data_IF_259906383909
#
_entry.id   IF_259906383909
#
_cell.length_a   1.000
_cell.length_b   1.000
_cell.length_c   1.000
_cell.angle_alpha   90.00
_cell.angle_beta   90.00
_cell.angle_gamma   90.00
#
_symmetry.space_group_name_H-M   'P 1'
#
loop_
_entity.id
_entity.type
_entity.pdbx_description
1 polymer ?
#
# COMPACT_ATOMS: atom_id res chain seq x y z
N UNK A 1 -16.84 -49.70 1.69
CA UNK A 1 -17.37 -48.57 1.70
C UNK A 1 -16.36 -47.60 1.13
N UNK A 2 -16.47 -47.08 -0.22
CA UNK A 2 -14.86 -45.65 -0.37
C UNK A 2 -15.14 -45.61 -1.95
N UNK A 3 -16.62 -44.71 -1.81
CA UNK A 3 -17.24 -43.64 -3.50
C UNK A 3 -18.26 -42.97 -2.95
N UNK A 4 -17.83 -41.91 -1.82
CA UNK A 4 -18.20 -40.35 -2.21
C UNK A 4 -17.64 -39.37 -1.65
N UNK A 5 -16.15 -39.44 -1.88
CA UNK A 5 -15.28 -37.68 -1.53
C UNK A 5 -14.75 -37.13 -2.68
N UNK A 6 -15.06 -37.76 -4.33
CA UNK A 6 -13.97 -37.36 -5.14
C UNK A 6 -15.19 -36.24 -5.68
N UNK A 7 -16.32 -35.81 -5.82
CA UNK A 7 -17.74 -34.95 -6.45
C UNK A 7 -17.63 -33.63 -5.83
N UNK A 8 -17.13 -33.80 -4.78
CA UNK A 8 -16.98 -32.23 -4.06
C UNK A 8 -15.49 -31.55 -3.99
N UNK A 9 -14.49 -32.36 -4.43
CA UNK A 9 -13.37 -32.17 -4.63
C UNK A 9 -12.90 -31.19 -6.20
N UNK A 10 -13.90 -31.95 -7.07
CA UNK A 10 -13.91 -31.67 -8.15
C UNK A 10 -14.51 -29.98 -8.59
N UNK A 11 -16.12 -30.11 -7.59
CA UNK A 11 -17.14 -28.67 -8.06
C UNK A 11 -15.83 -27.74 -7.14
N UNK A 12 -15.70 -28.18 -6.00
CA UNK A 12 -14.66 -26.77 -5.30
C UNK A 12 -13.10 -26.85 -6.28
N UNK A 13 -12.54 -27.17 -6.99
CA UNK A 13 -11.44 -26.89 -7.97
C UNK A 13 -12.03 -26.01 -9.09
N UNK A 14 -13.49 -26.40 -9.48
CA UNK A 14 -13.85 -25.50 -10.47
C UNK A 14 -14.24 -24.57 -10.37
N UNK A 15 -14.88 -24.40 -9.44
CA UNK A 15 -15.44 -23.45 -8.47
C UNK A 15 -14.45 -22.37 -8.41
N UNK A 16 -12.98 -22.62 -7.71
CA UNK A 16 -11.87 -21.87 -7.67
C UNK A 16 -11.38 -21.22 -9.02
N UNK A 17 -11.30 -22.42 -10.13
CA UNK A 17 -10.71 -21.79 -11.32
C UNK A 17 -11.70 -20.91 -12.05
N UNK A 18 -12.91 -20.97 -11.91
CA UNK A 18 -13.96 -20.49 -12.48
C UNK A 18 -13.93 -18.46 -11.69
N UNK A 19 -13.45 -18.87 -10.32
CA UNK A 19 -13.32 -17.35 -9.57
C UNK A 19 -11.93 -16.78 -10.34
N UNK A 20 -10.83 -17.48 -10.22
CA UNK A 20 -9.97 -16.79 -10.89
C UNK A 20 -9.91 -16.46 -12.06
N UNK A 21 -10.39 -17.16 -12.50
CA UNK A 21 -10.66 -16.98 -14.65
C UNK A 21 -11.55 -14.96 -14.13
N UNK A 22 -12.29 -15.47 -13.53
CA UNK A 22 -13.97 -14.01 -13.58
C UNK A 22 -13.14 -12.44 -12.90
N UNK A 23 -12.25 -13.28 -12.05
CA UNK A 23 -11.23 -12.02 -11.11
C UNK A 23 -9.60 -11.35 -11.93
N UNK A 24 -9.19 -12.41 -13.02
CA UNK A 24 -8.59 -12.05 -13.66
C UNK A 24 -8.98 -11.21 -15.10
N UNK A 25 -10.38 -11.54 -15.92
CA UNK A 25 -11.41 -10.44 -16.65
C UNK A 25 -11.98 -9.54 -15.71
N UNK A 26 -12.06 -9.45 -14.91
CA UNK A 26 -12.76 -7.76 -13.69
C UNK A 26 -11.78 -7.30 -13.74
N UNK A 27 -10.19 -7.65 -13.58
CA UNK A 27 -9.20 -6.60 -13.50
C UNK A 27 -8.68 -5.81 -14.78
N UNK A 28 -8.90 -6.75 -15.55
CA UNK A 28 -8.84 -6.32 -17.00
C UNK A 28 -9.60 -5.22 -17.81
N UNK A 29 -11.22 -5.57 -17.35
CA UNK A 29 -12.26 -4.30 -17.49
C UNK A 29 -11.96 -3.28 -16.77
N UNK A 30 -11.25 -3.34 -15.54
CA UNK A 30 -11.20 -2.60 -14.74
C UNK A 30 -9.99 -1.64 -14.86
N UNK A 31 -9.16 -1.99 -15.05
CA UNK A 31 -7.61 -1.25 -15.52
C UNK A 31 -8.11 -0.05 -15.93
N UNK A 32 -8.69 0.30 -16.91
CA UNK A 32 -8.78 2.00 -17.06
C UNK A 32 -9.28 2.61 -16.14
N UNK A 33 -10.15 2.46 -15.27
CA UNK A 33 -10.67 3.21 -14.10
C UNK A 33 -9.94 3.43 -12.84
N UNK A 34 -9.31 2.09 -12.76
CA UNK A 34 -8.04 2.27 -11.70
C UNK A 34 -6.97 3.09 -12.33
N UNK A 35 -6.98 3.54 -13.30
CA UNK A 35 -5.56 4.15 -13.79
C UNK A 35 -6.07 5.56 -13.53
N UNK A 36 -7.30 6.06 -13.95
CA UNK A 36 -8.17 7.45 -13.63
C UNK A 36 -8.17 7.85 -11.88
N UNK A 37 -8.84 6.40 -11.36
CA UNK A 37 -8.82 6.63 -9.50
C UNK A 37 -7.44 7.31 -9.08
N UNK A 38 -6.11 6.42 -9.78
CA UNK A 38 -4.63 6.70 -9.05
C UNK A 38 -4.07 7.92 -9.54
N UNK A 39 -4.54 8.47 -10.62
CA UNK A 39 -3.62 9.71 -11.00
C UNK A 39 -4.90 10.75 -10.54
N UNK A 40 -6.16 10.80 -9.88
CA UNK A 40 -6.68 11.58 -9.42
C UNK A 40 -6.10 12.02 -8.08
N UNK A 41 -5.69 10.39 -7.69
CA UNK A 41 -4.98 10.48 -6.19
C UNK A 41 -3.64 10.94 -5.57
N UNK A 42 -3.07 10.87 -6.92
CA UNK A 42 -1.89 11.48 -6.92
C UNK A 42 -1.96 12.88 -7.64
N UNK A 43 -2.65 13.59 -7.98
CA UNK A 43 -2.60 15.04 -8.28
C UNK A 43 -3.48 15.92 -7.25
N UNK A 44 -4.33 15.18 -6.50
CA UNK A 44 -4.85 16.00 -5.19
C UNK A 44 -4.94 15.44 -4.37
N UNK A 45 -4.35 16.34 -3.19
CA UNK A 45 -4.00 15.79 -2.21
C UNK A 45 -5.45 15.05 -1.14
N UNK A 46 -6.64 15.30 -1.17
CA UNK A 46 -7.72 15.70 -0.46
C UNK A 46 -8.91 15.04 -1.59
N UNK A 47 -9.12 14.03 -1.99
CA UNK A 47 -10.37 13.81 -2.96
C UNK A 47 -11.23 13.02 -2.29
N UNK A 48 -12.59 13.13 -2.91
CA UNK A 48 -14.09 12.97 -2.27
C UNK A 48 -14.77 12.29 -3.83
N UNK A 49 -14.67 11.17 -3.37
CA UNK A 49 -15.92 10.13 -4.65
C UNK A 49 -17.63 10.49 -4.33
N UNK A 50 -18.10 11.34 -4.47
CA UNK A 50 -19.16 11.63 -4.05
C UNK A 50 -20.24 11.32 -5.50
N UNK A 51 -21.42 12.01 -4.67
CA UNK A 51 -22.79 11.70 -5.58
C UNK A 51 -23.62 13.05 -5.24
N UNK A 52 -23.63 14.08 -6.49
CA UNK A 52 -24.55 15.64 -6.02
C UNK A 52 -26.14 15.16 -4.92
N UNK A 53 -26.63 14.47 -5.47
CA UNK A 53 -27.88 14.43 -4.73
C UNK A 53 -27.75 13.24 -3.08
N UNK A 54 -26.64 12.88 -2.88
CA UNK A 54 -26.10 12.00 -2.08
C UNK A 54 -26.57 12.87 -0.37
N UNK A 55 -26.50 13.02 0.48
CA UNK A 55 -26.50 13.99 2.04
C UNK A 55 -25.36 13.37 2.48
N UNK A 56 -25.28 12.61 2.46
CA UNK A 56 -23.58 12.08 3.53
C UNK A 56 -22.47 12.36 2.82
N UNK A 57 -22.77 12.52 1.42
CA UNK A 57 -21.52 13.10 0.85
C UNK A 57 -21.40 14.79 0.41
N UNK A 58 -22.79 15.64 1.26
CA UNK A 58 -22.57 16.91 1.38
C UNK A 58 -22.07 16.95 2.67
N UNK A 59 -22.43 16.33 4.02
CA UNK A 59 -22.13 16.50 5.16
C UNK A 59 -20.17 16.24 5.59
N UNK A 60 -19.70 15.39 4.58
CA UNK A 60 -18.08 15.02 4.56
C UNK A 60 -17.61 16.35 3.52
N UNK A 61 -18.43 16.94 3.07
CA UNK A 61 -18.12 18.30 1.97
C UNK A 61 -17.76 19.51 2.86
N UNK A 62 -19.14 19.40 3.77
CA UNK A 62 -19.14 20.66 4.90
C UNK A 62 -17.85 20.15 6.10
N UNK A 63 -17.77 19.09 6.58
CA UNK A 63 -16.42 19.03 7.72
C UNK A 63 -15.12 18.85 6.72
N UNK A 64 -15.26 18.92 5.64
CA UNK A 64 -14.08 19.61 4.77
C UNK A 64 -13.68 21.03 4.62
N UNK A 65 -14.87 21.64 4.66
CA UNK A 65 -14.57 23.30 4.28
C UNK A 65 -14.43 23.75 6.08
N UNK A 66 -15.17 23.30 6.81
CA UNK A 66 -15.30 23.62 8.18
C UNK A 66 -13.82 23.76 8.66
N UNK A 67 -13.27 22.55 8.38
CA UNK A 67 -11.90 22.92 8.45
C UNK A 67 -10.68 23.72 7.60
N UNK A 68 -11.32 24.04 6.72
CA UNK A 68 -10.79 25.05 5.13
C UNK A 68 -9.75 24.02 4.81
N UNK A 69 -9.82 22.85 4.52
CA UNK A 69 -9.27 22.60 3.86
C UNK A 69 -9.73 22.20 2.19
N UNK A 70 -9.26 22.55 1.25
CA UNK A 70 -8.85 22.36 -0.08
C UNK A 70 -9.39 20.90 -0.01
N UNK A 71 -10.56 20.24 -1.36
CA UNK A 71 -10.66 19.47 -1.91
C UNK A 71 -11.30 19.28 -3.65
N UNK A 72 -10.86 18.13 -3.87
CA UNK A 72 -11.14 17.73 -5.36
C UNK A 72 -12.55 16.64 -5.00
N UNK A 73 -13.71 16.67 -5.60
CA UNK A 73 -15.32 16.38 -5.78
C UNK A 73 -15.40 16.00 -6.81
N UNK A 74 -15.31 14.27 -6.91
CA UNK A 74 -15.52 13.29 -8.32
C UNK A 74 -16.52 13.27 -8.00
N UNK A 75 -17.91 13.49 -8.73
CA UNK A 75 -19.38 13.43 -8.61
C UNK A 75 -19.49 12.05 -9.82
N UNK A 76 -19.98 11.14 -9.58
CA UNK A 76 -19.90 9.66 -9.75
C UNK A 76 -21.26 9.69 -10.64
N UNK A 77 -21.97 10.87 -10.22
CA UNK A 77 -23.07 10.94 -11.40
C UNK A 77 -23.30 11.77 -12.19
N UNK A 78 -22.19 12.25 -12.74
CA UNK A 78 -21.82 13.33 -13.47
C UNK A 78 -20.73 12.87 -13.99
N UNK A 79 -19.79 11.85 -13.40
CA UNK A 79 -18.63 11.28 -14.73
C UNK A 79 -19.45 10.54 -15.76
N UNK A 80 -19.09 10.08 -16.94
CA UNK A 80 -19.42 9.25 -17.67
C UNK A 80 -18.76 8.39 -17.49
N UNK A 81 -19.54 7.00 -17.88
CA UNK A 81 -19.44 5.30 -17.00
C UNK A 81 -19.23 5.68 -15.51
N UNK A 82 -19.28 6.79 -14.67
CA UNK A 82 -19.24 6.34 -12.97
C UNK A 82 -19.93 5.22 -12.42
N UNK A 83 -20.75 4.28 -12.62
CA UNK A 83 -20.96 3.11 -12.17
C UNK A 83 -19.52 2.31 -12.06
N UNK A 84 -18.87 2.73 -13.17
CA UNK A 84 -17.66 1.16 -13.59
C UNK A 84 -16.70 2.07 -12.69
N UNK A 85 -16.81 3.08 -12.64
CA UNK A 85 -15.46 3.80 -11.39
C UNK A 85 -15.64 3.72 -10.11
N UNK A 86 -16.94 3.84 -10.21
CA UNK A 86 -17.71 3.02 -8.24
C UNK A 86 -17.39 1.40 -8.31
N UNK A 87 -17.73 0.67 -9.28
CA UNK A 87 -17.18 -0.32 -8.76
C UNK A 87 -15.70 -0.85 -8.43
N UNK A 88 -15.38 0.15 -9.28
CA UNK A 88 -13.35 0.23 -9.17
C UNK A 88 -12.97 0.09 -7.83
N UNK A 89 -13.50 1.60 -7.37
CA UNK A 89 -13.51 1.98 -6.18
C UNK A 89 -13.88 1.32 -5.10
N UNK A 90 -14.73 0.33 -5.37
CA UNK A 90 -16.06 -0.28 -4.43
C UNK A 90 -14.73 -1.97 -4.22
N UNK A 91 -13.45 -2.35 -5.38
CA UNK A 91 -13.20 -3.32 -5.04
C UNK A 91 -11.76 -3.27 -4.56
N UNK A 92 -10.86 -1.32 -4.75
CA UNK A 92 -10.07 -0.99 -3.96
C UNK A 92 -9.95 -0.58 -2.55
N UNK A 93 -11.50 -0.54 -1.94
CA UNK A 93 -11.67 0.17 -0.58
C UNK A 93 -12.73 -1.43 -0.11
N UNK A 94 -12.81 -1.90 -0.38
CA UNK A 94 -14.15 -2.96 -0.14
C UNK A 94 -15.38 -2.35 0.61
N UNK A 95 -15.98 -1.08 -0.38
CA UNK A 95 -16.66 -0.28 0.38
C UNK A 95 -17.27 0.18 -1.20
N UNK A 96 -18.72 -0.26 -1.42
CA UNK A 96 -19.46 -0.05 -2.75
C UNK A 96 -20.55 1.38 -2.81
N UNK A 97 -20.11 2.24 -1.59
CA UNK A 97 -21.54 3.50 -1.19
C UNK A 97 -20.31 4.54 -1.22
N UNK A 98 -21.00 5.94 -1.34
CA UNK A 98 -20.65 7.05 -1.72
C UNK A 98 -21.04 7.72 -0.41
N UNK A 99 -20.20 9.16 0.28
CA UNK A 99 -18.77 9.29 -0.37
C UNK A 99 -17.55 8.23 0.37
N UNK A 100 -16.49 8.58 -0.44
CA UNK A 100 -15.04 7.51 -0.57
C UNK A 100 -14.56 8.71 -0.07
N UNK A 101 -13.60 8.87 0.93
CA UNK A 101 -12.72 10.00 1.39
C UNK A 101 -11.37 9.75 1.39
N UNK A 102 -10.28 10.52 0.60
CA UNK A 102 -9.15 10.26 0.63
C UNK A 102 -8.46 11.11 0.91
N UNK A 103 -7.26 10.99 1.67
CA UNK A 103 -6.48 11.95 1.68
C UNK A 103 -5.19 11.45 1.70
N UNK A 104 -3.45 12.23 1.28
CA UNK A 104 -3.09 12.09 0.18
C UNK A 104 -2.78 10.63 -0.37
N UNK A 105 -3.87 10.20 -1.11
CA UNK A 105 -4.20 8.99 -1.85
C UNK A 105 -5.01 7.53 -0.81
N UNK A 106 -4.71 7.80 0.50
CA UNK A 106 -4.85 7.10 1.19
C UNK A 106 -6.89 7.28 2.01
N UNK A 107 -7.15 5.77 1.67
CA UNK A 107 -8.80 6.10 1.84
C UNK A 107 -9.19 5.80 3.79
N UNK A 108 -9.48 7.09 4.03
CA UNK A 108 -9.90 7.38 5.33
C UNK A 108 -11.15 6.77 5.55
N UNK A 109 -12.38 6.30 4.89
CA UNK A 109 -13.30 6.31 4.83
C UNK A 109 -14.72 6.40 4.15
N UNK A 110 -15.80 5.94 4.48
CA UNK A 110 -17.01 6.87 4.24
C UNK A 110 -17.53 8.08 5.32
N UNK A 111 -18.70 8.17 5.02
CA UNK A 111 -18.86 9.40 6.00
C UNK A 111 -18.68 9.18 7.35
N UNK A 112 -19.24 8.09 7.75
CA UNK A 112 -19.28 7.97 9.27
C UNK A 112 -17.49 7.62 9.57
N UNK A 113 -17.13 6.93 9.13
CA UNK A 113 -15.60 6.74 9.14
C UNK A 113 -14.91 8.26 9.31
N UNK A 114 -15.08 9.03 7.79
CA UNK A 114 -14.58 10.07 8.47
C UNK A 114 -15.12 11.18 9.38
N UNK A 115 -16.13 11.29 10.16
CA UNK A 115 -16.81 11.77 11.14
C UNK A 115 -15.89 11.13 12.67
N UNK A 116 -15.48 9.49 12.10
CA UNK A 116 -14.61 8.76 13.24
C UNK A 116 -13.68 9.70 13.65
N UNK A 117 -12.78 9.62 12.34
CA UNK A 117 -11.38 10.18 12.26
C UNK A 117 -11.62 12.01 12.40
N UNK A 118 -12.08 12.60 12.66
CA UNK A 118 -12.32 13.42 12.80
C UNK A 118 -12.94 13.84 14.57
N UNK A 119 -13.57 13.27 15.05
CA UNK A 119 -13.75 13.03 16.33
C UNK A 119 -12.68 12.30 17.50
N UNK A 120 -11.81 11.29 16.49
CA UNK A 120 -10.43 11.01 17.44
C UNK A 120 -9.82 11.83 16.91
N UNK A 121 -9.51 13.01 16.08
CA UNK A 121 -8.45 13.90 15.83
C UNK A 121 -6.95 13.39 14.43
N UNK A 122 -7.62 11.99 14.23
CA UNK A 122 -6.67 11.30 13.10
C UNK A 122 -7.27 11.95 12.04
N UNK A 123 -8.50 12.73 11.43
CA UNK A 123 -8.73 13.40 10.10
C UNK A 123 -7.84 14.55 10.32
N UNK A 124 -7.32 15.43 11.51
CA UNK A 124 -6.97 16.45 11.67
C UNK A 124 -5.35 16.13 11.20
N UNK A 125 -4.77 15.15 11.77
CA UNK A 125 -3.26 14.45 11.85
C UNK A 125 -3.43 14.14 10.29
N UNK A 126 -3.83 13.43 9.66
CA UNK A 126 -3.92 13.41 8.24
C UNK A 126 -4.08 14.67 7.40
N UNK A 127 -4.48 15.36 7.64
CA UNK A 127 -4.69 17.01 7.09
C UNK A 127 -3.95 17.86 7.37
N UNK A 128 -3.10 17.65 8.61
CA UNK A 128 -1.88 18.48 8.97
C UNK A 128 -0.42 17.34 8.62
N UNK A 129 -0.30 16.19 7.97
CA UNK A 129 0.50 15.16 8.06
C UNK A 129 1.58 15.76 7.10
N UNK A 130 2.21 16.72 7.10
CA UNK A 130 2.89 16.96 5.96
C UNK A 130 4.39 16.54 6.88
N UNK A 131 5.36 15.85 6.06
CA UNK A 131 6.70 15.84 6.23
C UNK A 131 7.13 16.75 6.77
N UNK A 132 7.83 16.89 8.25
CA UNK A 132 8.56 17.92 8.58
C UNK A 132 9.71 18.58 7.44
N UNK A 133 9.41 19.84 6.87
CA UNK A 133 10.58 20.39 5.86
C UNK A 133 11.90 20.19 6.30
N UNK A 134 11.94 20.00 7.61
CA UNK A 134 13.48 19.17 8.42
C UNK A 134 13.69 17.65 8.38
N UNK A 135 12.36 17.23 7.67
CA UNK A 135 12.34 15.73 7.44
C UNK A 135 13.49 15.12 6.31
N UNK A 136 13.95 13.97 7.09
CA UNK A 136 15.62 13.54 6.29
C UNK A 136 15.38 12.03 6.16
N UNK A 137 15.82 11.67 4.96
CA UNK A 137 16.36 10.15 4.82
C UNK A 137 16.97 9.27 5.41
N UNK A 138 16.75 8.92 6.90
CA UNK A 138 17.39 8.51 8.28
C UNK A 138 18.36 7.57 7.98
N UNK A 139 18.12 6.76 6.84
CA UNK A 139 19.08 5.16 6.66
C UNK A 139 19.73 5.74 5.44
N UNK A 140 19.62 6.74 5.19
CA UNK A 140 20.81 7.30 3.67
C UNK A 140 21.79 7.21 4.21
N UNK A 141 22.41 6.93 5.65
CA UNK A 141 23.83 6.70 6.03
C UNK A 141 24.04 6.33 7.41
N UNK A 142 24.03 4.90 7.75
CA UNK A 142 24.81 4.60 9.25
C UNK A 142 23.48 3.49 9.68
N UNK A 143 22.53 3.01 8.94
CA UNK A 143 21.18 2.33 9.40
C UNK A 143 21.69 0.67 8.97
N UNK A 144 21.88 -0.01 9.43
CA UNK A 144 22.32 -1.79 9.72
C UNK A 144 20.75 -2.70 9.10
N UNK A 145 20.62 -3.38 7.92
CA UNK A 145 19.87 -4.06 8.29
C UNK A 145 19.65 -5.31 8.05
N UNK A 146 18.65 -6.33 8.75
CA UNK A 146 19.05 -7.88 8.94
C UNK A 146 17.84 -8.20 8.46
N UNK A 147 18.27 -9.37 7.90
CA UNK A 147 16.83 -10.29 7.00
C UNK A 147 16.91 -11.29 7.77
N UNK A 148 15.85 -12.09 7.53
CA UNK A 148 15.75 -13.54 8.58
C UNK A 148 16.43 -14.82 7.07
N UNK A 149 16.14 -14.36 6.06
CA UNK A 149 16.41 -15.18 4.74
C UNK A 149 17.51 -14.02 4.43
N UNK A 150 18.91 -14.83 3.67
CA UNK A 150 20.47 -14.62 3.12
C UNK A 150 19.47 -14.64 1.41
N UNK A 151 19.03 -13.43 1.47
CA UNK A 151 18.96 -13.08 0.39
C UNK A 151 19.58 -13.69 -0.77
N UNK A 152 19.13 -14.20 -2.09
CA UNK A 152 19.82 -14.98 -3.27
C UNK A 152 20.68 -13.66 -4.38
N UNK A 153 20.46 -12.43 -4.18
CA UNK A 153 20.78 -11.22 -5.28
C UNK A 153 21.96 -10.61 -4.16
N UNK A 154 21.44 -9.59 -3.56
CA UNK A 154 22.24 -8.67 -3.06
C UNK A 154 21.82 -9.28 -1.15
N UNK A 155 22.83 -8.95 -0.30
CA UNK A 155 22.39 -8.70 1.01
C UNK A 155 21.78 -7.49 1.27
N UNK A 156 21.28 -8.09 2.89
CA UNK A 156 19.78 -7.43 3.49
C UNK A 156 20.49 -5.76 3.48
N UNK A 157 21.03 -5.40 3.74
CA UNK A 157 21.91 -4.07 3.49
C UNK A 157 21.48 -3.36 2.64
N UNK A 158 21.74 -3.71 1.40
CA UNK A 158 21.37 -2.86 -0.27
C UNK A 158 19.91 -2.40 -0.26
N UNK A 159 18.94 -3.03 0.30
CA UNK A 159 17.61 -1.93 0.09
C UNK A 159 17.65 -0.58 1.16
N UNK A 160 19.15 0.21 1.08
CA UNK A 160 19.34 1.26 1.43
C UNK A 160 20.03 2.27 0.18
N UNK A 161 20.44 1.69 -1.14
CA UNK A 161 20.78 1.48 -1.75
C UNK A 161 19.77 2.01 -3.42
N UNK A 162 19.83 3.61 -3.65
CA UNK A 162 19.30 3.85 -5.35
C UNK A 162 20.21 3.75 -6.02
N UNK A 163 20.70 2.47 -6.66
CA UNK A 163 20.98 2.02 -7.22
C UNK A 163 20.92 1.76 -8.97
N UNK A 164 21.01 1.24 -9.47
CA UNK A 164 20.08 0.57 -10.75
C UNK A 164 20.74 -0.53 -11.30
N UNK A 165 21.74 -1.41 -10.79
CA UNK A 165 22.10 -2.41 -10.89
C UNK A 165 20.81 -3.41 -10.29
N UNK A 166 20.26 -4.38 -10.90
CA UNK A 166 19.01 -5.10 -10.55
C UNK A 166 19.92 -6.61 -10.02
N UNK A 167 20.91 -6.63 -9.98
CA UNK A 167 21.31 -8.08 -9.81
C UNK A 167 22.14 -7.87 -8.21
N UNK A 168 22.31 -6.76 -7.87
CA UNK A 168 23.18 -6.07 -6.76
C UNK A 168 22.26 -5.48 -5.60
N UNK A 169 22.43 -4.79 -6.24
CA UNK A 169 20.86 -3.15 -5.32
C UNK A 169 19.75 -4.04 -4.70
N UNK A 170 19.30 -5.21 -5.04
CA UNK A 170 18.07 -5.20 -4.22
C UNK A 170 18.07 -7.04 -3.48
N UNK A 171 17.10 -6.85 -2.60
CA UNK A 171 17.24 -7.85 -1.67
C UNK A 171 16.19 -8.63 -2.48
N UNK A 172 15.92 -10.40 -2.30
CA UNK A 172 14.66 -11.09 -2.36
C UNK A 172 14.80 -12.13 -1.95
N UNK A 173 13.78 -12.47 -1.48
CA UNK A 173 13.37 -13.55 -0.08
C UNK A 173 12.73 -15.01 -1.40
N UNK A 174 13.90 -15.54 -1.88
CA UNK A 174 13.79 -16.57 -2.90
C UNK A 174 14.90 -17.36 -3.07
N UNK A 175 14.74 -18.95 -3.62
CA UNK A 175 15.60 -19.71 -3.55
C UNK A 175 16.79 -19.68 -4.77
N UNK A 176 16.13 -19.14 -5.78
CA UNK A 176 16.72 -18.67 -7.05
C UNK A 176 16.44 -17.41 -7.90
N UNK A 177 17.17 -17.19 -8.83
CA UNK A 177 17.45 -15.94 -9.39
C UNK A 177 15.54 -15.96 -10.34
N UNK A 178 15.32 -17.07 -10.60
CA UNK A 178 13.84 -17.14 -11.31
C UNK A 178 12.80 -16.59 -10.17
N UNK A 179 13.03 -16.58 -8.76
CA UNK A 179 12.05 -15.85 -8.14
C UNK A 179 11.47 -17.17 -6.80
N UNK A 180 11.34 -18.16 -7.38
CA UNK A 180 10.96 -19.26 -6.32
C UNK A 180 10.72 -19.06 -4.83
N UNK A 181 10.10 -18.79 -4.34
CA UNK A 181 10.06 -18.31 -3.22
C UNK A 181 10.04 -19.41 -2.09
N UNK A 182 10.37 -18.36 -1.02
CA UNK A 182 10.91 -19.31 0.00
C UNK A 182 9.64 -19.02 1.37
N UNK A 183 9.33 -20.38 1.23
CA UNK A 183 7.68 -20.24 2.46
C UNK A 183 8.25 -20.09 3.32
N UNK A 184 6.93 -19.38 4.31
CA UNK A 184 6.45 -18.56 5.32
C UNK A 184 6.76 -17.14 5.01
N UNK A 185 6.23 -16.23 6.41
CA UNK A 185 6.57 -15.09 6.45
C UNK A 185 8.23 -14.60 6.31
N UNK A 186 8.13 -13.57 6.23
CA UNK A 186 9.47 -13.51 5.96
C UNK A 186 10.21 -11.85 6.87
N UNK A 187 11.42 -11.59 7.38
CA UNK A 187 11.70 -10.34 8.37
C UNK A 187 12.71 -9.54 7.79
N UNK A 188 12.28 -7.68 7.87
CA UNK A 188 13.23 -7.09 7.54
C UNK A 188 13.71 -6.18 8.39
N UNK A 189 14.87 -6.21 9.59
CA UNK A 189 14.82 -5.64 10.81
C UNK A 189 15.84 -4.40 10.19
N UNK A 190 15.53 -3.05 11.03
CA UNK A 190 16.58 -2.15 10.54
C UNK A 190 16.87 -1.21 11.76
N UNK A 191 18.09 -1.62 12.45
CA UNK A 191 18.46 -0.56 13.17
C UNK A 191 19.15 0.78 12.89
N UNK A 192 18.45 1.42 13.43
CA UNK A 192 18.92 2.96 13.09
C UNK A 192 20.05 3.26 14.00
N UNK A 193 20.80 3.28 14.60
CA UNK A 193 21.73 3.13 15.64
C UNK A 193 21.73 3.89 16.55
N UNK A 194 20.50 5.15 16.47
CA UNK A 194 20.18 6.28 17.82
C UNK A 194 18.63 5.94 17.48
N UNK A 195 18.34 6.64 18.69
CA UNK A 195 16.81 7.02 18.29
C UNK A 195 16.31 8.08 17.90
N UNK A 196 15.76 8.25 16.57
CA UNK A 196 15.00 9.03 15.22
C UNK A 196 13.70 9.12 15.49
N UNK A 197 12.84 10.15 15.70
CA UNK A 197 11.76 10.38 14.72
C UNK A 197 11.07 9.84 13.74
N UNK A 198 11.02 8.90 13.56
CA UNK A 198 10.18 7.91 11.88
C UNK A 198 8.67 8.95 11.94
N UNK A 199 8.37 9.13 10.55
CA UNK A 199 7.33 10.01 10.20
C UNK A 199 6.60 9.01 9.25
N UNK A 200 7.07 8.62 8.15
CA UNK A 200 7.10 7.85 6.88
C UNK A 200 7.80 6.84 6.61
N UNK A 201 7.33 5.63 5.71
CA UNK A 201 8.55 4.38 5.57
C UNK A 201 7.62 4.01 4.30
N UNK A 202 8.88 4.63 3.00
CA UNK A 202 8.79 3.98 1.59
C UNK A 202 9.30 3.24 1.48
N UNK A 203 8.71 1.68 0.72
CA UNK A 203 8.96 0.33 0.60
C UNK A 203 8.89 0.23 -0.91
N UNK A 204 10.30 0.22 -1.63
CA UNK A 204 9.92 -0.11 -3.27
C UNK A 204 10.27 -0.95 -3.23
N UNK A 205 8.93 -1.47 -3.46
CA UNK A 205 9.05 -3.53 -4.10
C UNK A 205 9.10 -3.71 -5.37
N UNK A 206 9.33 -4.35 -5.83
CA UNK A 206 10.06 -4.74 -7.34
C UNK A 206 8.68 -5.65 -7.69
N UNK A 207 8.78 -6.62 -9.36
CA UNK A 207 7.34 -6.81 -9.74
C UNK A 207 7.22 -8.22 -8.89
N UNK A 208 7.81 -8.60 -7.83
CA UNK A 208 7.56 -9.57 -6.72
C UNK A 208 7.50 -8.39 -5.80
N UNK A 209 6.47 -8.20 -5.20
CA UNK A 209 5.69 -7.61 -3.37
C UNK A 209 4.91 -8.22 -2.91
N UNK A 210 5.09 -7.37 -1.71
CA UNK A 210 3.75 -8.14 -0.73
C UNK A 210 3.11 -7.16 -0.59
N UNK A 211 1.32 -7.61 -0.34
CA UNK A 211 0.17 -7.17 0.03
C UNK A 211 -0.04 -6.62 1.45
N UNK A 212 0.74 -7.75 2.23
CA UNK A 212 0.44 -8.30 3.56
C UNK A 212 1.30 -8.38 4.27
N UNK A 213 1.54 -7.14 4.88
CA UNK A 213 2.74 -6.84 5.94
C UNK A 213 2.43 -5.72 6.85
N UNK A 214 3.05 -6.06 8.28
CA UNK A 214 3.23 -5.30 9.32
C UNK A 214 4.63 -4.06 9.14
N UNK A 215 4.13 -3.05 9.53
CA UNK A 215 5.57 -2.28 10.17
C UNK A 215 5.59 -2.02 11.78
N UNK A 216 6.67 -2.41 12.37
CA UNK A 216 6.73 -1.71 13.78
C UNK A 216 7.73 -1.29 14.06
N UNK A 217 7.88 -0.19 15.21
CA UNK A 217 8.83 0.26 15.75
C UNK A 217 9.02 -0.20 16.92
N UNK A 218 10.00 -0.26 17.50
CA UNK A 218 10.44 -1.14 19.01
C UNK A 218 9.85 -2.00 19.33
N UNK A 219 9.24 -2.79 18.32
CA UNK A 219 8.03 -3.83 18.34
C UNK A 219 6.53 -3.41 18.60
N UNK A 220 6.83 -1.92 18.40
CA UNK A 220 5.30 -1.81 18.58
C UNK A 220 4.35 -1.63 16.96
N UNK A 221 3.54 -2.64 16.63
CA UNK A 221 2.81 -1.95 15.54
C UNK A 221 1.98 -0.71 15.24
N UNK A 222 3.25 -0.38 14.20
CA UNK A 222 2.50 1.34 13.82
C UNK A 222 1.51 0.72 12.06
N UNK A 223 1.95 -0.20 11.40
CA UNK A 223 0.99 -0.48 9.95
C UNK A 223 0.80 -1.60 9.87
N UNK A 224 -0.47 -2.42 9.45
CA UNK A 224 -0.88 -2.98 9.41
C UNK A 224 -1.69 -3.33 7.83
N UNK A 225 -0.43 -3.56 6.58
CA UNK A 225 -1.11 -3.88 5.59
C UNK A 225 -2.65 -4.55 5.09
N UNK A 226 -3.00 -5.37 6.03
CA UNK A 226 -3.89 -6.28 5.37
C UNK A 226 -5.63 -5.75 6.49
N UNK A 227 -4.97 -4.65 7.24
CA UNK A 227 -6.66 -3.80 7.43
C UNK A 227 -7.08 -2.92 6.55
N UNK A 228 -8.47 -2.85 6.61
CA UNK A 228 -9.16 -2.04 5.70
C UNK A 228 -9.13 -0.63 5.78
N UNK A 229 -8.56 0.22 5.02
CA UNK A 229 -8.42 1.62 5.02
C UNK A 229 -6.98 2.00 5.46
N UNK A 230 -5.92 1.34 5.30
CA UNK A 230 -4.63 1.30 5.18
C UNK A 230 -4.02 2.66 4.44
N UNK A 231 -2.84 2.88 5.49
CA UNK A 231 -2.48 4.37 5.13
C UNK A 231 -1.25 4.41 3.94
N UNK A 232 -2.10 3.68 2.76
CA UNK A 232 -0.81 3.07 2.29
C UNK A 232 -1.09 3.81 0.53
N UNK A 233 0.05 4.76 -0.05
CA UNK A 233 -0.38 4.90 -1.14
C UNK A 233 0.67 4.11 -1.89
N UNK A 234 0.19 3.34 -2.86
CA UNK A 234 0.35 2.50 -3.69
C UNK A 234 1.00 3.30 -4.97
N UNK A 235 2.37 3.15 -5.62
CA UNK A 235 2.24 4.08 -7.00
C UNK A 235 3.48 2.69 -7.53
N UNK A 236 2.59 2.95 -9.26
CA UNK A 236 3.55 1.63 -9.73
C UNK A 236 4.06 2.70 -10.90
N UNK A 237 5.47 1.95 -10.74
CA UNK A 237 6.40 2.77 -12.37
C UNK A 237 7.16 1.90 -12.58
N UNK A 238 8.09 2.37 -13.64
CA UNK A 238 9.72 1.56 -14.39
C UNK A 238 8.98 0.27 -14.92
N UNK A 239 9.97 -0.21 -15.75
CA UNK A 239 10.07 -1.88 -16.54
C UNK A 239 11.14 -2.45 -16.04
N UNK A 240 10.17 -3.65 -16.04
CA UNK A 240 11.34 -5.39 -15.62
C UNK A 240 12.14 -5.63 -16.57
N UNK A 241 14.03 -5.25 -16.59
CA UNK A 241 14.67 -5.72 -17.18
C UNK A 241 14.26 -6.97 -17.86
N UNK A 242 13.60 -7.57 -18.89
CA UNK A 242 12.98 -8.76 -19.74
C UNK A 242 11.58 -9.32 -19.64
N UNK A 243 11.30 -8.19 -18.58
CA UNK A 243 9.48 -8.38 -18.91
C UNK A 243 8.73 -7.09 -19.43
N UNK A 244 8.29 -7.89 -20.56
CA UNK A 244 7.21 -6.93 -21.54
C UNK A 244 6.33 -6.63 -20.78
N UNK A 245 5.60 -5.50 -20.19
CA UNK A 245 4.08 -4.88 -19.69
C UNK A 245 3.92 -4.92 -18.51
N UNK A 246 5.03 -5.40 -17.67
CA UNK A 246 4.57 -5.05 -15.85
C UNK A 246 5.27 -4.18 -15.48
N UNK A 247 4.70 -3.09 -14.52
CA UNK A 247 5.65 -2.52 -13.98
C UNK A 247 6.77 -2.77 -12.92
N UNK A 248 7.75 -2.28 -13.05
CA UNK A 248 8.88 -3.03 -12.45
C UNK A 248 8.99 -2.69 -10.69
N UNK A 249 8.64 -1.32 -10.25
CA UNK A 249 8.26 -0.79 -9.20
C UNK A 249 7.00 -0.77 -8.68
N UNK A 250 6.68 -1.38 -7.64
CA UNK A 250 5.33 -0.77 -6.63
C UNK A 250 5.89 -0.15 -5.07
N UNK A 251 6.14 0.75 -5.40
CA UNK A 251 6.32 1.72 -3.98
C UNK A 251 5.08 2.03 -3.34
N UNK A 252 5.12 1.16 -1.88
CA UNK A 252 4.31 1.70 -1.11
C UNK A 252 4.75 2.83 -0.31
N UNK A 253 4.10 3.93 -0.22
CA UNK A 253 4.31 5.28 0.84
C UNK A 253 3.46 4.87 2.32
N UNK A 254 3.72 4.71 3.45
CA UNK A 254 3.44 4.80 4.86
C UNK A 254 3.69 5.74 5.16
N UNK A 255 2.64 6.52 5.55
CA UNK A 255 2.44 7.92 6.32
C UNK A 255 2.19 7.63 7.77
N UNK A 256 2.82 7.67 8.68
CA UNK A 256 2.00 7.43 9.87
C UNK A 256 1.34 8.63 10.62
N UNK A 257 0.33 8.38 10.94
CA UNK A 257 -0.24 9.43 11.97
C UNK A 257 0.21 10.70 12.38
N UNK A 258 1.13 10.44 13.56
CA UNK A 258 2.14 10.99 14.11
C UNK A 258 3.61 10.02 13.65
N UNK A 259 4.64 11.72 13.87
CA UNK A 259 6.34 10.78 13.90
C UNK A 259 6.45 10.20 15.45
N UNK A 260 6.88 8.95 15.38
CA UNK A 260 6.73 7.82 16.42
C UNK A 260 8.43 8.16 16.99
N UNK A 261 8.70 8.04 17.79
CA UNK A 261 10.41 8.02 18.43
C UNK A 261 10.59 6.95 18.47
N UNK A 262 11.59 6.28 17.43
CA UNK A 262 12.25 4.39 17.67
C UNK A 262 13.76 4.34 17.85
N UNK A 263 14.30 3.25 17.62
CA UNK A 263 15.49 3.00 17.78
C UNK A 263 15.57 1.79 16.25
N UNK A 264 14.63 1.18 16.47
CA UNK A 264 14.46 0.13 15.08
C UNK A 264 13.20 0.11 14.30
N UNK A 265 13.53 -0.40 13.61
CA UNK A 265 12.01 -0.86 12.24
C UNK A 265 12.17 -2.15 12.06
N UNK A 266 10.91 -2.94 12.14
CA UNK A 266 10.55 -3.88 11.50
C UNK A 266 9.57 -4.10 10.75
N UNK A 267 9.99 -5.15 9.69
CA UNK A 267 9.01 -4.81 8.23
C UNK A 267 9.01 -6.89 8.63
N UNK A 268 7.44 -7.25 9.07
CA UNK A 268 6.87 -8.84 8.47
C UNK A 268 6.28 -8.83 7.43
N UNK A 269 6.93 -9.46 6.58
CA UNK A 269 6.45 -9.77 5.21
C UNK A 269 5.35 -11.22 5.53
N UNK A 270 4.01 -10.97 5.72
CA UNK A 270 2.98 -12.19 5.63
C UNK A 270 2.80 -13.02 4.52
N UNK A 271 2.53 -12.63 3.39
CA UNK A 271 2.27 -13.00 2.06
C UNK A 271 2.60 -11.72 0.80
N UNK A 272 3.37 -12.40 0.22
CA UNK A 272 3.63 -11.80 -1.23
C UNK A 272 1.39 -11.65 -2.15
N UNK A 273 1.94 -10.52 -3.11
CA UNK A 273 1.02 -10.45 -3.80
C UNK A 273 1.45 -11.13 -5.49
N UNK A 274 2.19 -11.75 -4.98
CA UNK A 274 2.62 -12.73 -6.33
C UNK A 274 2.99 -14.06 -6.19
N UNK A 275 2.90 -15.44 -7.08
CA UNK A 275 3.43 -16.54 -7.29
C UNK A 275 4.99 -16.72 -7.05
N UNK A 276 5.33 -15.28 -6.98
CA UNK A 276 7.07 -15.17 -7.08
C UNK A 276 7.60 -14.94 -5.28
N UNK A 277 8.43 -15.11 -4.74
CA UNK A 277 8.78 -14.75 -3.78
C UNK A 277 8.59 -13.20 -3.52
N UNK A 278 9.69 -12.31 -2.58
CA UNK A 278 9.23 -10.89 -2.54
C UNK A 278 10.60 -10.60 -2.51
N UNK A 279 10.38 -9.18 -3.08
CA UNK A 279 11.86 -8.62 -3.44
C UNK A 279 11.52 -7.39 -3.34
N UNK A 280 12.89 -6.50 -2.57
CA UNK A 280 12.76 -5.12 -1.89
C UNK A 280 14.24 -4.29 -2.88
N UNK A 281 13.64 -3.22 -3.38
CA UNK A 281 14.53 -2.49 -4.23
C UNK A 281 15.13 -1.66 -3.29
N UNK A 282 14.10 -0.65 -2.64
CA UNK A 282 14.29 0.43 -1.82
C UNK A 282 13.49 0.53 -0.14
N UNK A 283 14.27 0.54 0.99
CA UNK A 283 13.58 0.99 1.79
C UNK A 283 14.18 2.74 2.52
N UNK A 284 12.95 3.46 2.49
CA UNK A 284 13.58 4.65 2.56
C UNK A 284 12.58 5.10 4.13
N UNK A 285 13.14 5.51 5.11
CA UNK A 285 13.12 6.03 6.27
C UNK A 285 12.70 7.13 6.50
N UNK A 286 12.08 8.02 6.49
CA UNK A 286 11.64 9.55 6.78
C UNK A 286 11.26 9.70 7.88
N UNK A 287 12.24 10.51 8.49
CA UNK A 287 11.96 11.25 10.13
C UNK A 287 12.91 12.24 10.38
N UNK A 288 12.89 12.86 11.59
CA UNK A 288 13.51 13.97 11.73
C UNK A 288 14.78 13.20 12.88
N UNK A 289 16.08 13.65 12.69
CA UNK A 289 17.08 13.32 13.67
C UNK A 289 17.07 14.55 15.40
N UNK A 290 16.70 14.02 16.39
CA UNK A 290 16.63 14.81 17.84
C UNK A 290 17.63 15.54 17.80
#
# INVERSE_FOLDING_TARGET
MRRQLCGALLIARLAAAAWGVREALDRHRDRPWMEMIQDELRSHRVVVYSKTFCPHSRAVKEILRSLSQGYVAVELDHVAHGRDLQRALARLTGVATVPQVFVDGQFVGTADGTREALASGRLARLLNARLPDSAVELCASGCVARCDVRGNLGDCGVIFNRGDDWLKDRWQAASDMGGTAIPGPHKVEIDFGRAVSVCSVEIDWETAYADDYTIHLDGERVFDGAAPGTSRRARMSGKSPGVKGRPLHVVHDVTLDECVLARALTLDIHRGATPWGVSIWHVGVMGTVS
#
